data_IF_153299340670
#
_entry.id   IF_153299340670
#
_cell.length_a   1.000
_cell.length_b   1.000
_cell.length_c   1.000
_cell.angle_alpha   90.00
_cell.angle_beta   90.00
_cell.angle_gamma   90.00
#
_symmetry.space_group_name_H-M   'P 1'
#
loop_
_entity.id
_entity.type
_entity.pdbx_description
1 polymer ?
#
# COMPACT_ATOMS: atom_id res chain seq x y z
N UNK A 1 -19.42 -11.72 -4.11
CA UNK A 1 -17.73 -11.35 -4.78
C UNK A 1 -17.26 -11.19 -4.22
N UNK A 2 -15.56 -11.17 -4.67
CA UNK A 2 -14.31 -10.98 -4.01
C UNK A 2 -14.45 -9.07 -3.12
N UNK A 3 -14.07 -9.72 -1.99
CA UNK A 3 -13.76 -7.85 -1.41
C UNK A 3 -12.83 -7.47 -2.50
N UNK A 4 -12.93 -6.23 -2.38
CA UNK A 4 -11.80 -5.28 -2.87
C UNK A 4 -10.95 -4.26 -1.50
N UNK A 5 -9.70 -4.76 -2.03
CA UNK A 5 -9.23 -4.20 -0.92
C UNK A 5 -7.97 -2.69 -1.98
N UNK A 6 -7.98 -1.42 -1.09
CA UNK A 6 -7.75 -0.55 -1.39
C UNK A 6 -6.10 -0.41 -1.16
N UNK A 7 -4.79 -0.40 -1.53
CA UNK A 7 -4.00 0.04 -1.27
C UNK A 7 -3.44 1.05 -1.80
N UNK A 8 -2.83 2.46 -0.53
CA UNK A 8 -2.29 3.54 -0.63
C UNK A 8 -0.76 3.66 -0.81
N UNK A 9 0.39 4.05 -1.53
CA UNK A 9 1.98 3.65 -0.95
C UNK A 9 2.16 5.59 -1.53
N UNK A 10 3.03 6.06 -0.45
CA UNK A 10 3.46 7.26 -0.34
C UNK A 10 5.06 6.77 -0.73
N UNK A 11 5.63 7.41 -1.28
CA UNK A 11 7.64 7.18 -1.49
C UNK A 11 8.06 8.38 -1.09
N UNK A 12 8.96 8.84 -0.25
CA UNK A 12 9.53 9.74 0.03
C UNK A 12 10.92 9.54 -0.31
N UNK A 13 11.95 9.88 -0.20
CA UNK A 13 13.58 9.96 -0.46
C UNK A 13 14.31 8.74 0.14
N UNK A 14 13.28 9.09 1.54
CA UNK A 14 14.54 8.08 2.87
C UNK A 14 13.28 6.45 2.80
N UNK A 15 12.06 6.64 2.29
CA UNK A 15 10.84 5.79 2.65
C UNK A 15 9.69 5.38 1.91
N UNK A 16 9.52 4.29 2.00
CA UNK A 16 7.86 3.63 1.46
C UNK A 16 6.88 3.41 2.59
N UNK A 17 5.95 4.27 2.32
CA UNK A 17 4.58 4.05 3.29
C UNK A 17 3.79 2.83 2.19
N UNK A 18 3.03 2.15 3.26
CA UNK A 18 2.08 1.14 2.66
C UNK A 18 0.90 1.15 3.88
N UNK A 19 -0.12 1.85 3.27
CA UNK A 19 -1.22 1.12 4.24
C UNK A 19 -2.10 0.46 3.12
N UNK A 20 -3.41 -0.21 3.77
CA UNK A 20 -4.26 -0.99 3.22
C UNK A 20 -6.21 -0.07 3.87
N UNK A 21 -7.44 -0.38 2.80
CA UNK A 21 -8.06 -0.08 3.17
C UNK A 21 -9.27 -0.98 2.74
N UNK A 22 -10.39 -0.91 3.63
CA UNK A 22 -11.79 -1.24 2.37
C UNK A 22 -12.00 -0.63 1.80
N UNK A 23 -11.97 0.16 1.80
CA UNK A 23 -12.18 1.94 0.55
C UNK A 23 -11.20 2.85 0.34
N UNK A 24 -11.15 3.56 -0.78
CA UNK A 24 -9.59 4.32 -0.95
C UNK A 24 -9.40 5.72 0.17
N UNK A 25 -10.52 6.17 0.68
CA UNK A 25 -10.82 6.83 1.71
C UNK A 25 -10.08 6.72 2.83
N UNK A 26 -10.60 5.09 3.31
CA UNK A 26 -9.93 4.59 4.35
C UNK A 26 -8.38 3.92 4.49
N UNK A 27 -7.90 3.81 3.19
CA UNK A 27 -6.44 3.65 2.67
C UNK A 27 -5.67 5.25 3.10
N UNK A 28 -6.26 6.18 2.33
CA UNK A 28 -5.44 7.45 2.81
C UNK A 28 -5.61 7.83 4.41
N UNK A 29 -6.82 7.42 5.02
CA UNK A 29 -6.82 8.00 6.80
C UNK A 29 -5.72 7.18 6.87
N UNK A 30 -5.84 5.73 7.25
CA UNK A 30 -4.65 5.15 7.51
C UNK A 30 -3.36 5.52 7.04
N UNK A 31 -2.93 5.72 5.78
CA UNK A 31 -1.84 6.68 5.75
C UNK A 31 -1.58 8.08 5.82
N UNK A 32 -2.42 8.85 6.70
CA UNK A 32 -2.49 10.01 7.30
C UNK A 32 -1.96 9.66 8.47
N UNK A 33 -2.43 8.65 9.06
CA UNK A 33 -2.11 8.27 10.32
C UNK A 33 -0.73 7.65 10.10
N UNK A 34 -0.31 6.91 9.74
CA UNK A 34 1.23 6.36 9.50
C UNK A 34 2.00 7.34 9.43
N UNK A 35 1.85 8.58 8.25
CA UNK A 35 2.69 9.57 8.01
C UNK A 35 2.70 10.90 9.88
N UNK A 36 1.85 10.63 10.09
CA UNK A 36 1.35 11.27 11.45
C UNK A 36 2.33 10.97 12.80
N UNK A 37 2.07 8.94 12.45
CA UNK A 37 3.07 8.90 13.50
C UNK A 37 4.99 8.62 13.15
N UNK A 38 4.99 8.58 11.69
CA UNK A 38 6.55 8.79 11.69
C UNK A 38 7.34 10.35 11.81
N UNK A 39 6.49 11.39 11.04
CA UNK A 39 6.66 12.70 11.86
C UNK A 39 6.88 13.11 13.64
N UNK A 40 5.77 12.31 14.17
CA UNK A 40 6.14 12.56 15.89
C UNK A 40 8.04 11.94 16.49
N UNK A 41 7.95 10.58 15.83
CA UNK A 41 9.29 9.98 15.86
C UNK A 41 10.54 10.01 15.22
N UNK A 42 10.62 10.99 13.92
CA UNK A 42 11.64 11.85 13.08
C UNK A 42 11.50 13.05 13.36
N UNK A 43 11.17 13.73 13.62
CA UNK A 43 10.55 15.29 13.86
C UNK A 43 10.82 15.69 12.04
N UNK A 44 10.04 14.86 11.49
CA UNK A 44 10.01 15.27 9.86
C UNK A 44 8.80 16.53 9.98
N UNK A 45 9.35 17.84 9.17
CA UNK A 45 8.48 18.74 8.77
C UNK A 45 7.51 18.77 8.31
N UNK A 46 7.50 18.11 7.40
CA UNK A 46 6.41 17.84 6.26
C UNK A 46 5.03 17.43 6.52
N UNK A 47 4.07 18.09 6.32
CA UNK A 47 2.81 17.81 6.74
C UNK A 47 2.19 17.05 5.87
N UNK A 48 0.64 15.85 6.00
CA UNK A 48 0.40 15.03 5.02
C UNK A 48 -0.28 15.32 4.15
N UNK A 49 -0.48 17.17 4.57
CA UNK A 49 -1.31 17.74 2.94
C UNK A 49 -0.24 17.79 2.22
N UNK A 50 1.13 17.77 2.42
CA UNK A 50 1.81 18.46 1.46
C UNK A 50 2.34 17.32 0.44
N UNK A 51 1.43 16.33 1.17
CA UNK A 51 2.41 14.69 0.33
C UNK A 51 1.02 14.03 -0.51
N UNK A 52 -0.26 14.66 0.23
CA UNK A 52 -1.39 13.87 -0.33
C UNK A 52 -1.86 13.72 -1.62
N UNK A 53 -1.19 14.54 -2.34
CA UNK A 53 -0.96 14.14 -3.84
C UNK A 53 -0.18 13.68 -4.61
N UNK A 54 1.21 12.80 -3.56
CA UNK A 54 1.93 11.96 -4.49
C UNK A 54 1.62 10.73 -3.21
N UNK A 55 0.45 10.60 -2.56
CA UNK A 55 -0.13 9.33 -2.29
C UNK A 55 -1.23 8.88 -3.43
N UNK A 56 -0.41 7.31 -4.15
CA UNK A 56 -1.05 6.68 -4.87
C UNK A 56 -1.78 5.50 -4.55
N UNK A 57 -3.03 5.57 -4.86
CA UNK A 57 -4.19 4.58 -4.45
C UNK A 57 -4.87 3.43 -5.62
N UNK A 58 -5.05 1.99 -4.96
CA UNK A 58 -4.63 0.99 -6.36
C UNK A 58 -5.82 -0.07 -5.54
N UNK A 59 -6.61 -0.06 -6.18
CA UNK A 59 -8.04 -1.19 -5.80
C UNK A 59 -7.13 -2.73 -6.25
N UNK A 60 -7.41 -3.09 -5.57
CA UNK A 60 -6.48 -4.80 -5.82
C UNK A 60 -7.45 -5.55 -5.19
N UNK A 61 -7.51 -7.03 -6.33
CA UNK A 61 -8.59 -8.00 -6.10
C UNK A 61 -7.74 -9.00 -4.97
N UNK A 62 -8.17 -10.35 -4.74
CA UNK A 62 -7.36 -11.25 -4.03
C UNK A 62 -6.22 -11.49 -5.15
N UNK A 63 -4.87 -12.13 -5.16
CA UNK A 63 -4.18 -12.72 -5.97
C UNK A 63 -3.88 -11.62 -6.97
N UNK A 64 -3.56 -10.43 -6.90
CA UNK A 64 -2.83 -9.35 -7.50
C UNK A 64 -1.59 -8.97 -6.73
N UNK A 65 -0.55 -9.03 -7.42
CA UNK A 65 1.01 -8.76 -6.79
C UNK A 65 1.10 -6.69 -7.59
N UNK A 66 1.92 -6.30 -6.31
CA UNK A 66 2.21 -4.86 -6.79
C UNK A 66 4.05 -5.24 -6.92
N UNK A 67 4.13 -4.23 -7.62
CA UNK A 67 6.33 -3.33 -8.19
C UNK A 67 5.76 -2.30 -8.06
N UNK A 68 6.12 -1.51 -7.19
CA UNK A 68 6.63 -0.31 -6.73
C UNK A 68 5.20 0.73 -6.89
N UNK A 69 4.20 -0.04 -6.34
CA UNK A 69 2.74 0.38 -5.95
C UNK A 69 1.93 0.44 -7.44
N UNK A 70 2.19 -0.28 -8.12
CA UNK A 70 1.67 -0.81 -9.55
C UNK A 70 1.23 -1.89 -9.84
N UNK A 71 0.20 -2.67 -10.15
CA UNK A 71 0.16 -4.20 -10.10
C UNK A 71 0.77 -4.39 -11.35
N UNK A 72 0.93 -5.43 -11.28
CA UNK A 72 2.24 -6.67 -11.85
C UNK A 72 0.78 -7.74 -12.53
N UNK A 73 0.89 -7.52 -13.81
CA UNK A 73 0.10 -8.74 -14.74
C UNK A 73 0.91 -9.89 -14.68
N UNK A 74 0.67 -10.89 -13.77
CA UNK A 74 1.25 -12.41 -13.85
C UNK A 74 1.35 -13.35 -14.54
N UNK A 75 0.17 -13.09 -15.14
CA UNK A 75 -0.31 -13.80 -16.21
C UNK A 75 -1.03 -15.38 -15.20
N UNK A 76 -1.59 -16.73 -16.05
CA UNK A 76 -1.73 -17.42 -15.33
C UNK A 76 -0.42 -17.90 -14.10
N UNK A 77 -0.63 -17.77 -13.04
CA UNK A 77 0.50 -18.55 -12.36
C UNK A 77 0.31 -19.60 -11.64
N UNK A 78 0.35 -21.10 -11.84
CA UNK A 78 -0.19 -21.94 -11.22
C UNK A 78 1.09 -21.94 -9.94
N UNK A 79 0.35 -21.74 -8.60
CA UNK A 79 1.00 -21.52 -7.49
C UNK A 79 1.47 -23.34 -6.97
N UNK A 80 2.76 -24.16 -7.58
CA UNK A 80 2.75 -25.02 -6.89
C UNK A 80 3.14 -24.95 -5.30
N UNK A 81 1.93 -25.26 -4.71
CA UNK A 81 2.48 -25.70 -3.34
C UNK A 81 3.34 -26.42 -2.80
N UNK A 82 4.68 -26.30 -2.72
CA UNK A 82 5.54 -27.02 -2.27
C UNK A 82 5.13 -28.01 -1.21
N UNK A 83 4.88 -29.13 -1.28
CA UNK A 83 3.96 -29.74 -0.16
C UNK A 83 5.89 -29.79 0.80
N UNK A 84 5.57 -29.24 1.92
CA UNK A 84 6.64 -29.90 3.02
C UNK A 84 6.95 -31.20 2.97
N UNK A 85 8.38 -31.75 2.09
CA UNK A 85 7.98 -33.50 2.79
C UNK A 85 8.22 -33.38 4.22
N UNK A 86 8.29 -34.12 5.52
CA UNK A 86 7.99 -34.22 6.47
C UNK A 86 9.07 -35.29 6.60
#
# INVERSE_FOLDING_TARGET
MAAELFVATLETSGFRFMTAGSSEQEARDVMKAAWHAHRTQTGATWTFDDLADDVNVVAMRPWTALRDGSPMNLGSVTYFRKARRQ
#
